data_IF_023953089703
#
_entry.id   IF_023953089703
#
_cell.length_a   1.000
_cell.length_b   1.000
_cell.length_c   1.000
_cell.angle_alpha   90.00
_cell.angle_beta   90.00
_cell.angle_gamma   90.00
#
_symmetry.space_group_name_H-M   'P 1'
#
loop_
_entity.id
_entity.type
_entity.pdbx_description
1 polymer ?
#
# COMPACT_ATOMS: atom_id res chain seq x y z
N UNK A 1 -21.42 -2.26 -2.30
CA UNK A 1 -20.33 -1.31 -1.70
C UNK A 1 -20.08 -0.30 -2.78
N UNK A 2 -19.94 1.12 -2.80
CA UNK A 2 -19.83 1.95 -4.02
C UNK A 2 -18.18 1.57 -4.14
N UNK A 3 -17.75 1.19 -4.91
CA UNK A 3 -16.03 1.18 -5.61
C UNK A 3 -15.45 2.30 -4.94
N UNK A 4 -16.01 3.84 -5.05
CA UNK A 4 -15.12 4.87 -4.48
C UNK A 4 -15.09 4.62 -2.97
N UNK A 5 -16.37 4.17 -2.24
CA UNK A 5 -16.21 3.92 -0.81
C UNK A 5 -15.02 2.75 -0.05
N UNK A 6 -14.96 1.57 -1.25
CA UNK A 6 -14.29 0.70 -1.13
C UNK A 6 -12.74 0.93 -1.07
N UNK A 7 -12.07 1.70 -2.19
CA UNK A 7 -11.30 2.59 -2.61
C UNK A 7 -10.23 3.41 -1.14
N UNK A 8 -11.83 4.10 -0.92
CA UNK A 8 -11.12 5.12 0.50
C UNK A 8 -10.53 4.61 1.63
N UNK A 9 -11.67 3.49 2.15
CA UNK A 9 -11.10 2.44 2.85
C UNK A 9 -10.17 1.56 2.85
N UNK A 10 -9.89 1.76 1.89
CA UNK A 10 -8.67 0.97 1.27
C UNK A 10 -7.43 1.58 1.88
N UNK A 11 -7.51 2.86 0.78
CA UNK A 11 -6.37 3.98 1.53
C UNK A 11 -6.15 4.21 2.87
N UNK A 12 -6.88 4.34 3.54
CA UNK A 12 -7.62 4.31 4.94
C UNK A 12 -7.01 3.24 5.76
N UNK A 13 -6.96 2.47 5.24
CA UNK A 13 -6.44 0.90 5.67
C UNK A 13 -5.15 0.78 5.58
N UNK A 14 -4.20 1.35 4.00
CA UNK A 14 -2.79 1.65 4.09
C UNK A 14 -2.51 2.26 4.91
N UNK A 15 -2.74 3.19 5.14
CA UNK A 15 -2.23 4.24 6.12
C UNK A 15 -2.24 3.92 7.38
N UNK A 16 -3.10 3.13 7.72
CA UNK A 16 -2.91 2.33 9.41
C UNK A 16 -1.89 1.28 9.23
N UNK A 17 -1.92 0.59 8.34
CA UNK A 17 -0.90 -0.33 8.12
C UNK A 17 0.40 0.12 8.25
N UNK A 18 0.89 1.08 7.69
CA UNK A 18 2.34 2.15 7.28
C UNK A 18 2.53 2.53 8.93
N UNK A 19 1.52 3.53 9.12
CA UNK A 19 1.81 3.95 10.42
C UNK A 19 1.81 2.93 11.49
N UNK A 20 1.29 2.01 11.50
CA UNK A 20 1.18 0.81 12.38
C UNK A 20 2.57 0.23 12.29
N UNK A 21 3.33 -0.03 11.73
CA UNK A 21 4.96 -0.38 10.59
C UNK A 21 5.96 0.79 11.04
N UNK A 22 5.61 1.95 11.39
CA UNK A 22 6.87 2.82 11.60
C UNK A 22 6.67 3.00 12.98
N UNK A 23 5.50 2.71 13.93
CA UNK A 23 5.59 2.69 15.59
C UNK A 23 6.14 1.02 15.79
N UNK A 24 6.01 0.08 15.39
CA UNK A 24 6.54 -1.15 15.27
C UNK A 24 7.90 -1.41 15.41
N UNK A 25 8.60 -0.30 14.55
CA UNK A 25 9.88 -0.71 14.37
C UNK A 25 10.84 0.48 14.47
N UNK A 26 9.60 1.11 15.41
CA UNK A 26 10.94 1.90 16.20
C UNK A 26 11.52 3.31 15.61
N UNK A 27 11.17 3.77 14.51
CA UNK A 27 11.48 4.46 13.95
C UNK A 27 11.04 6.37 14.42
N UNK A 28 12.19 6.89 14.50
CA UNK A 28 12.44 7.92 14.64
C UNK A 28 11.64 8.86 13.40
N UNK A 29 11.10 10.47 14.27
CA UNK A 29 10.88 11.02 13.07
C UNK A 29 11.70 12.03 13.08
N UNK A 30 12.30 12.17 11.89
CA UNK A 30 13.71 13.30 12.24
C UNK A 30 13.33 15.12 12.39
N UNK A 31 14.25 15.41 12.55
CA UNK A 31 14.36 16.91 13.22
C UNK A 31 13.49 17.96 11.86
N UNK A 32 12.81 18.77 12.02
CA UNK A 32 12.60 19.87 10.90
C UNK A 32 13.53 20.40 10.28
N UNK A 33 13.68 20.51 9.04
CA UNK A 33 14.83 20.97 8.10
C UNK A 33 15.56 20.01 7.28
N UNK A 34 15.62 18.50 8.07
CA UNK A 34 16.04 17.89 7.38
C UNK A 34 15.25 16.97 5.82
N UNK A 35 15.76 16.88 5.00
CA UNK A 35 15.25 16.07 3.78
C UNK A 35 15.38 14.42 3.83
N UNK A 36 13.93 14.15 3.95
CA UNK A 36 14.01 12.70 4.48
C UNK A 36 12.70 11.82 3.27
N UNK A 37 13.98 11.83 2.21
CA UNK A 37 12.48 11.00 1.16
C UNK A 37 12.12 9.37 1.63
N UNK A 38 13.04 9.09 2.71
CA UNK A 38 12.97 7.47 2.22
C UNK A 38 12.33 6.79 3.64
N UNK A 39 11.92 7.55 4.49
CA UNK A 39 11.55 6.58 5.85
C UNK A 39 10.36 5.67 6.18
N UNK A 40 9.57 6.62 5.11
CA UNK A 40 8.14 5.77 4.83
C UNK A 40 8.25 4.71 3.47
N UNK A 41 8.74 4.91 2.67
CA UNK A 41 9.15 4.14 1.64
C UNK A 41 9.84 3.21 1.76
N UNK A 42 11.11 3.12 2.63
CA UNK A 42 12.13 2.06 3.37
C UNK A 42 11.08 1.02 3.97
N UNK A 43 10.56 1.94 4.92
CA UNK A 43 9.33 0.69 5.55
C UNK A 43 8.65 -0.46 4.84
N UNK A 44 8.01 0.30 3.86
CA UNK A 44 7.12 -0.26 2.61
C UNK A 44 8.02 -1.47 1.87
N UNK A 45 9.34 -1.13 2.16
CA UNK A 45 10.19 -2.07 1.58
C UNK A 45 11.08 -3.44 3.00
N UNK A 46 10.11 -3.43 3.90
CA UNK A 46 10.59 -4.10 4.72
C UNK A 46 9.85 -5.73 4.76
N UNK A 47 10.67 -6.85 5.14
CA UNK A 47 9.75 -8.08 4.81
C UNK A 47 8.35 -8.30 5.71
N UNK A 48 8.55 -7.50 6.82
CA UNK A 48 7.19 -7.31 7.36
C UNK A 48 6.21 -6.79 6.83
N UNK A 49 6.43 -5.89 5.65
CA UNK A 49 5.57 -5.01 4.70
C UNK A 49 4.83 -5.63 4.04
N UNK A 50 6.07 -6.39 3.35
CA UNK A 50 4.99 -7.72 2.41
C UNK A 50 4.26 -8.51 2.94
N UNK A 51 4.67 -9.46 4.34
CA UNK A 51 4.21 -9.86 4.85
C UNK A 51 2.09 -9.51 4.94
N UNK A 52 2.57 -8.10 5.63
CA UNK A 52 1.18 -7.47 6.34
C UNK A 52 0.48 -7.12 4.79
N UNK A 53 0.62 -6.99 4.09
CA UNK A 53 0.04 -6.37 2.77
C UNK A 53 -0.48 -7.50 2.07
N UNK A 54 0.54 -8.86 2.05
CA UNK A 54 0.23 -10.18 1.65
C UNK A 54 -1.07 -10.66 2.34
N UNK A 55 -1.08 -10.45 3.89
CA UNK A 55 -2.01 -11.35 4.62
C UNK A 55 -3.71 -10.29 4.63
N UNK A 56 -3.10 -8.90 3.74
CA UNK A 56 -4.07 -8.32 4.27
C UNK A 56 -4.85 -8.17 3.04
N UNK A 57 -4.13 -8.35 1.61
CA UNK A 57 -4.63 -8.53 0.37
C UNK A 57 -5.57 -10.20 0.46
N UNK A 58 -4.78 -11.03 0.86
CA UNK A 58 -5.59 -12.36 0.80
C UNK A 58 -6.95 -11.91 1.80
N UNK A 59 -6.99 -11.53 2.69
CA UNK A 59 -7.95 -11.52 3.75
C UNK A 59 -9.04 -10.90 2.88
N UNK A 60 -9.08 -9.74 2.37
CA UNK A 60 -9.79 -9.00 1.21
C UNK A 60 -10.03 -9.79 0.40
N UNK A 61 -9.23 -9.89 -0.85
CA UNK A 61 -10.09 -10.99 -1.44
C UNK A 61 -10.38 -12.08 -0.66
N UNK A 62 -10.50 -13.10 -0.23
CA UNK A 62 -11.62 -13.82 0.04
C UNK A 62 -12.74 -13.65 0.76
N UNK A 63 -12.77 -12.44 2.05
CA UNK A 63 -14.22 -11.82 2.45
C UNK A 63 -14.89 -11.04 1.57
N UNK A 64 -14.50 -10.32 0.82
CA UNK A 64 -15.07 -8.89 0.19
C UNK A 64 -14.86 -8.82 -1.62
N UNK A 65 -14.18 -10.29 -1.66
CA UNK A 65 -14.53 -10.49 -3.09
C UNK A 65 -13.70 -8.91 -4.47
N UNK A 66 -13.53 -7.84 -3.89
CA UNK A 66 -13.26 -6.93 -4.75
C UNK A 66 -12.13 -7.06 -5.68
N UNK A 67 -12.34 -6.22 -6.10
CA UNK A 67 -11.07 -6.26 -7.62
C UNK A 67 -9.62 -6.67 -7.29
N UNK A 68 -8.71 -7.07 -7.66
CA UNK A 68 -7.39 -7.16 -6.93
C UNK A 68 -6.67 -6.02 -7.14
N UNK A 69 -6.76 -5.72 -8.55
CA UNK A 69 -6.02 -4.35 -8.79
C UNK A 69 -6.62 -2.88 -7.85
N UNK A 70 -7.73 -3.36 -7.63
CA UNK A 70 -8.54 -1.86 -6.61
C UNK A 70 -7.79 -2.46 -5.18
N UNK A 71 -7.54 -3.60 -4.80
CA UNK A 71 -7.28 -3.84 -3.41
C UNK A 71 -5.55 -3.45 -3.55
N UNK A 72 -4.52 -3.77 -4.37
CA UNK A 72 -3.61 -3.63 -4.85
C UNK A 72 -3.27 -1.71 -4.20
N UNK A 73 -3.61 -1.24 -5.50
CA UNK A 73 -3.34 0.04 -5.67
C UNK A 73 -4.20 1.14 -4.81
N UNK A 74 -5.29 1.01 -4.24
CA UNK A 74 -5.50 1.53 -3.02
C UNK A 74 -4.72 1.71 -1.50
N UNK A 75 -4.42 0.19 -1.23
CA UNK A 75 -3.07 -0.15 -0.23
C UNK A 75 -2.00 0.67 -0.56
N UNK A 76 -1.35 0.92 -1.88
CA UNK A 76 -0.40 1.53 -2.13
C UNK A 76 -0.53 3.38 -2.20
N UNK A 77 -2.06 3.43 -2.41
CA UNK A 77 -2.34 5.13 -2.96
C UNK A 77 -1.58 6.04 -2.02
N UNK A 78 -1.24 6.21 -0.90
CA UNK A 78 -0.81 6.79 -0.42
C UNK A 78 0.66 7.43 -0.55
N UNK A 79 1.66 6.71 -1.29
CA UNK A 79 2.80 6.83 -1.59
C UNK A 79 2.85 7.69 -2.95
N UNK A 80 2.12 7.64 -3.62
CA UNK A 80 1.87 8.43 -4.99
C UNK A 80 1.62 10.07 -4.72
N UNK A 81 0.69 10.01 -3.44
CA UNK A 81 0.04 11.16 -2.96
C UNK A 81 1.30 11.72 -2.24
N UNK A 82 1.89 11.29 -1.31
CA UNK A 82 2.95 11.84 -0.65
C UNK A 82 4.55 12.12 -1.46
N UNK A 83 4.85 11.46 -2.23
CA UNK A 83 5.87 12.15 -3.57
C UNK A 83 5.46 13.43 -4.30
N UNK A 84 3.99 13.41 -4.35
CA UNK A 84 3.41 15.04 -5.20
C UNK A 84 3.99 15.70 -4.31
N UNK A 85 2.96 15.53 -2.56
CA UNK A 85 3.16 16.87 -2.14
C UNK A 85 4.36 17.18 -1.42
N UNK A 86 5.55 16.48 -1.28
CA UNK A 86 6.83 16.38 -0.67
C UNK A 86 7.24 17.34 -2.29
N UNK A 87 7.15 16.86 -3.32
CA UNK A 87 8.41 17.63 -4.35
C UNK A 87 8.00 18.86 -4.33
N UNK A 88 6.60 19.45 -4.08
CA UNK A 88 6.18 20.81 -3.55
C UNK A 88 6.96 21.40 -2.09
N UNK A 89 7.30 20.51 -1.53
CA UNK A 89 7.89 21.48 -0.15
C UNK A 89 9.43 21.01 -0.36
N UNK A 90 9.77 20.38 -0.93
CA UNK A 90 11.56 19.86 -1.63
C UNK A 90 11.41 20.10 -3.03
N UNK A 91 11.85 21.20 -3.42
CA UNK A 91 12.15 21.09 -5.20
C UNK A 91 13.40 20.60 -5.11
N UNK A 92 13.79 19.72 -6.44
CA UNK A 92 14.85 18.96 -6.99
C UNK A 92 15.02 17.67 -5.97
N UNK A 93 13.95 17.32 -5.67
CA UNK A 93 14.27 16.15 -4.72
C UNK A 93 13.37 14.93 -5.07
N UNK A 94 12.22 15.50 -6.03
CA UNK A 94 11.43 14.44 -6.88
C UNK A 94 11.36 14.28 -8.25
N UNK A 95 12.69 14.43 -8.60
CA UNK A 95 13.06 14.61 -10.32
C UNK A 95 12.71 13.48 -10.67
N UNK A 96 12.29 12.29 -10.55
CA UNK A 96 11.75 10.96 -10.83
C UNK A 96 10.62 10.34 -10.58
N UNK A 97 9.48 11.20 -10.67
CA UNK A 97 8.27 10.99 -10.26
C UNK A 97 7.64 9.64 -10.75
N UNK A 98 7.89 10.00 -12.13
CA UNK A 98 7.26 8.34 -13.14
C UNK A 98 7.83 7.12 -12.51
N UNK A 99 8.95 7.27 -11.99
CA UNK A 99 9.76 6.05 -11.82
C UNK A 99 9.36 5.77 -10.24
N UNK A 100 9.32 6.46 -9.49
CA UNK A 100 9.16 6.23 -8.14
C UNK A 100 7.27 5.42 -8.19
N UNK A 101 6.38 6.55 -8.90
CA UNK A 101 5.21 5.44 -9.15
C UNK A 101 5.42 4.01 -9.55
N UNK A 102 5.84 3.59 -10.18
CA UNK A 102 6.38 2.06 -10.99
C UNK A 102 6.80 1.67 -10.10
N UNK A 103 8.33 1.98 -8.87
CA UNK A 103 8.50 1.26 -7.51
C UNK A 103 7.05 1.64 -6.70
N UNK A 104 6.27 2.10 -6.36
CA UNK A 104 5.03 1.83 -5.33
C UNK A 104 4.07 1.16 -6.40
N UNK A 105 3.86 0.86 -7.47
CA UNK A 105 3.01 -0.10 -7.76
C UNK A 105 4.02 -1.51 -7.67
N UNK A 106 4.93 -1.86 -7.54
CA UNK A 106 5.80 -2.54 -7.47
C UNK A 106 5.39 -3.07 -6.05
N UNK A 107 5.34 -2.49 -5.15
CA UNK A 107 4.86 -3.01 -3.86
C UNK A 107 3.45 -3.40 -3.37
N UNK A 108 2.57 -2.48 -4.38
CA UNK A 108 0.82 -3.53 -4.53
C UNK A 108 1.46 -4.81 -4.89
N UNK A 109 1.70 -5.29 -5.81
CA UNK A 109 2.14 -6.74 -6.58
C UNK A 109 1.73 -8.05 -5.20
N UNK A 110 1.97 -7.72 -3.82
CA UNK A 110 2.24 -8.93 -3.06
C UNK A 110 0.37 -9.02 -2.78
N UNK A 111 -0.42 -7.57 -2.41
CA UNK A 111 -1.35 -7.20 -2.39
C UNK A 111 -2.07 -8.15 -3.13
N UNK A 112 -2.29 -7.55 -4.32
CA UNK A 112 -2.67 -8.03 -5.60
C UNK A 112 -2.61 -9.51 -5.73
N UNK A 113 -1.78 -10.08 -5.69
CA UNK A 113 -1.32 -11.75 -5.74
C UNK A 113 -2.09 -12.12 -5.05
N UNK A 114 -1.93 -11.89 -3.86
CA UNK A 114 -2.49 -12.45 -2.59
C UNK A 114 -4.20 -12.17 -2.73
N UNK A 115 -4.70 -11.07 -2.93
CA UNK A 115 -6.29 -10.36 -3.32
C UNK A 115 -6.47 -11.62 -4.35
N UNK A 116 -6.18 -11.93 -5.42
CA UNK A 116 -6.49 -12.96 -5.88
C UNK A 116 -6.67 -14.29 -5.91
N UNK A 117 -5.46 -14.81 -5.03
CA UNK A 117 -5.46 -16.12 -4.34
C UNK A 117 -6.59 -16.17 -3.32
N UNK A 118 -6.85 -14.99 -2.34
CA UNK A 118 -8.00 -15.00 -1.41
C UNK A 118 -9.01 -15.23 -2.23
N UNK A 119 -9.73 -14.51 -3.33
CA UNK A 119 -10.50 -14.32 -4.00
C UNK A 119 -10.62 -15.92 -4.56
N UNK A 120 -9.89 -16.53 -5.35
CA UNK A 120 -10.03 -18.43 -5.80
C UNK A 120 -10.17 -19.11 -4.91
N UNK A 121 -9.34 -19.09 -3.87
CA UNK A 121 -9.97 -19.90 -2.55
C UNK A 121 -11.40 -19.55 -2.06
N UNK A 122 -11.87 -18.95 -1.78
CA UNK A 122 -13.28 -18.75 -1.36
C UNK A 122 -14.30 -18.98 -2.57
N UNK A 123 -14.32 -19.12 -3.76
CA UNK A 123 -14.91 -19.28 -5.35
C UNK A 123 -14.51 -21.26 -4.70
N UNK A 124 -13.61 -21.36 -5.00
CA UNK A 124 -13.57 -23.16 -4.63
C UNK A 124 -13.96 -23.39 -3.78
N UNK A 125 -14.66 -22.75 -2.38
CA UNK A 125 -14.47 -23.52 -1.05
C UNK A 125 -16.64 -23.56 -1.30
N UNK A 126 -17.01 -22.69 -2.00
CA UNK A 126 -18.26 -22.28 -2.09
C UNK A 126 -18.72 -22.98 -3.62
N UNK A 127 -18.12 -23.41 -4.21
CA UNK A 127 -18.57 -24.12 -5.42
C UNK A 127 -18.95 -23.42 -6.73
N UNK A 128 -18.29 -22.12 -6.57
CA UNK A 128 -18.74 -20.90 -7.43
C UNK A 128 -17.87 -20.86 -8.47
N UNK A 129 -17.32 -21.64 -8.94
CA UNK A 129 -16.15 -21.73 -9.81
C UNK A 129 -16.70 -22.66 -10.80
#
# INVERSE_FOLDING_TARGET
MHKLIAALLLILLGILIITSLIYFQGISVPPPGEYHYSTLIRLNFSRLAIIIYSITGFTIGYFFQLNCFLVGLSLIGIFPITSIIESTIYPGSHNLIPFEFAVFFAYGIPAIITAFIGKRVYLKLNNEL
#
